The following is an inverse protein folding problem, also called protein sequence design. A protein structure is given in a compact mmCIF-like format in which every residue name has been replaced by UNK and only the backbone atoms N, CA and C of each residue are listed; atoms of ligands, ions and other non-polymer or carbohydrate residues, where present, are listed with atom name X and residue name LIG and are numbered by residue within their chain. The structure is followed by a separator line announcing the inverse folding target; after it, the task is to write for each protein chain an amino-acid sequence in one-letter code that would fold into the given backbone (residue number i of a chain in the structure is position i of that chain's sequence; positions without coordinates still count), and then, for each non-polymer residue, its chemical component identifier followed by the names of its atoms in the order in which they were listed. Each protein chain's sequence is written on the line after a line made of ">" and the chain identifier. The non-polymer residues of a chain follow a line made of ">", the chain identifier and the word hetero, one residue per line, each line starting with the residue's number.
data_IF_027458271569
#
_entry.id   IF_027458271569
#
_cell.length_a   1.000
_cell.length_b   1.000
_cell.length_c   1.000
_cell.angle_alpha   90.00
_cell.angle_beta   90.00
_cell.angle_gamma   90.00
#
_symmetry.space_group_name_H-M   'P 1'
#
loop_
_entity.id
_entity.type
_entity.pdbx_description
1 polymer ?
#
# COMPACT_ATOMS: atom_id res chain seq x y z
N UNK A 1 9.42 23.26 -3.15
CA UNK A 1 8.64 22.57 -4.77
C UNK A 1 7.51 22.43 -5.30
N UNK A 2 6.92 23.52 -6.22
CA UNK A 2 5.51 22.92 -6.33
C UNK A 2 4.27 22.04 -6.18
N UNK A 3 4.88 20.64 -5.39
CA UNK A 3 3.80 19.56 -5.65
C UNK A 3 3.73 19.37 -4.38
N UNK A 4 4.57 20.14 -3.37
CA UNK A 4 4.19 19.93 -1.83
C UNK A 4 2.60 20.11 -1.74
N UNK A 5 2.83 21.29 -2.05
CA UNK A 5 1.23 22.08 -1.73
C UNK A 5 0.39 21.61 -3.05
N UNK A 6 0.40 21.21 -3.99
CA UNK A 6 -0.25 20.53 -5.21
C UNK A 6 -1.48 20.43 -4.93
N UNK A 7 -2.52 20.77 -5.53
CA UNK A 7 -3.83 20.53 -5.00
C UNK A 7 -4.50 19.37 -6.27
N UNK A 8 -4.60 17.75 -6.01
CA UNK A 8 -5.43 16.94 -7.04
C UNK A 8 -6.30 16.84 -6.74
N UNK A 9 -7.46 17.47 -7.26
CA UNK A 9 -8.96 17.09 -7.05
C UNK A 9 -9.27 17.42 -8.66
N UNK A 10 -10.88 16.90 -8.72
CA UNK A 10 -11.17 17.21 -9.59
C UNK A 10 -11.35 18.11 -10.96
N UNK A 11 -11.59 19.54 -10.22
CA UNK A 11 -11.89 20.54 -10.45
C UNK A 11 -10.16 21.21 -11.31
N UNK A 12 -9.16 20.60 -10.63
CA UNK A 12 -7.79 21.57 -11.20
C UNK A 12 -7.75 20.48 -12.05
N UNK A 13 -7.35 19.22 -11.91
CA UNK A 13 -7.10 18.03 -13.64
C UNK A 13 -7.83 17.85 -14.25
N UNK A 14 -9.01 18.05 -14.53
CA UNK A 14 -10.15 17.48 -15.66
C UNK A 14 -9.94 18.94 -16.58
N UNK A 15 -9.59 19.75 -16.41
CA UNK A 15 -8.96 21.03 -17.60
C UNK A 15 -7.62 20.22 -18.36
N UNK A 16 -7.07 19.22 -18.43
CA UNK A 16 -6.33 18.60 -18.74
C UNK A 16 -6.42 17.22 -19.45
N UNK A 17 -7.21 16.89 -18.82
CA UNK A 17 -7.66 15.44 -19.15
C UNK A 17 -7.79 14.95 -20.91
N UNK A 18 -8.17 15.60 -22.15
CA UNK A 18 -7.74 15.50 -23.55
C UNK A 18 -5.93 15.47 -23.69
N UNK A 19 -5.23 15.92 -23.37
CA UNK A 19 -3.66 15.65 -23.74
C UNK A 19 -2.73 14.58 -22.27
N UNK A 20 -3.78 13.58 -21.95
CA UNK A 20 -3.12 12.60 -21.16
C UNK A 20 -3.46 11.45 -21.95
N UNK A 21 -2.82 10.33 -22.00
CA UNK A 21 -3.01 9.34 -23.04
C UNK A 21 -3.33 7.90 -21.60
N UNK A 22 -4.02 7.25 -22.17
CA UNK A 22 -4.28 6.20 -21.57
C UNK A 22 -3.09 4.93 -21.40
N UNK A 23 -2.45 4.85 -20.89
CA UNK A 23 -1.28 4.03 -20.74
C UNK A 23 -1.30 2.24 -21.44
N UNK A 24 -2.79 1.94 -20.90
CA UNK A 24 -3.15 0.69 -22.18
C UNK A 24 -3.22 0.68 -23.02
N UNK A 25 -3.49 1.77 -24.17
CA UNK A 25 -3.65 2.11 -25.20
C UNK A 25 -2.28 1.80 -26.01
N UNK A 26 -1.05 2.23 -25.41
CA UNK A 26 -0.17 2.25 -25.93
C UNK A 26 0.17 0.59 -25.65
N UNK A 27 0.10 0.32 -24.63
CA UNK A 27 0.07 -1.50 -24.17
C UNK A 27 -0.09 -2.36 -24.90
N UNK A 28 -1.38 -2.26 -25.67
CA UNK A 28 -2.07 -3.37 -26.82
C UNK A 28 -1.63 -2.84 -27.65
N UNK A 29 -1.36 -1.71 -28.45
CA UNK A 29 -0.54 -1.61 -29.46
C UNK A 29 0.77 -2.32 -29.76
N UNK A 30 1.56 -2.17 -28.48
CA UNK A 30 3.05 -2.76 -28.36
C UNK A 30 2.89 -4.43 -28.17
N UNK A 31 2.16 -4.82 -27.34
CA UNK A 31 1.78 -6.39 -27.66
C UNK A 31 1.31 -6.79 -29.02
N UNK A 32 0.47 -6.31 -29.60
CA UNK A 32 0.13 -6.42 -30.57
C UNK A 32 1.20 -6.79 -31.46
N UNK A 33 1.90 -5.95 -31.22
CA UNK A 33 3.37 -5.63 -32.58
C UNK A 33 4.65 -6.92 -32.06
N UNK A 34 3.84 -7.26 -30.56
CA UNK A 34 4.74 -8.77 -30.07
C UNK A 34 6.31 -8.13 -29.55
N UNK A 35 6.23 -7.11 -29.06
CA UNK A 35 7.17 -6.51 -28.60
C UNK A 35 7.11 -6.53 -27.01
N UNK A 36 6.04 -6.62 -26.53
CA UNK A 36 6.38 -7.01 -24.92
C UNK A 36 4.97 -8.15 -24.65
N UNK A 37 4.88 -8.53 -23.72
CA UNK A 37 4.09 -9.55 -23.13
C UNK A 37 3.19 -8.97 -21.91
N UNK A 38 1.90 -9.09 -22.27
CA UNK A 38 0.93 -8.30 -20.49
C UNK A 38 0.78 -9.43 -19.80
N UNK A 39 1.16 -8.99 -18.40
CA UNK A 39 0.29 -9.76 -17.35
C UNK A 39 -0.96 -8.91 -16.70
N UNK A 40 -1.77 -9.60 -17.62
CA UNK A 40 -3.12 -9.37 -17.57
C UNK A 40 -4.03 -9.34 -16.42
N UNK A 41 -4.95 -8.36 -15.88
CA UNK A 41 -5.82 -9.34 -15.08
C UNK A 41 -6.89 -9.94 -15.21
N UNK A 42 -6.52 -11.40 -15.07
CA UNK A 42 -7.69 -12.13 -15.28
C UNK A 42 -9.01 -12.41 -14.60
N UNK A 43 -10.09 -13.11 -15.22
CA UNK A 43 -11.16 -13.63 -14.37
C UNK A 43 -11.07 -14.03 -13.48
N UNK A 44 -9.94 -15.12 -13.35
CA UNK A 44 -9.69 -15.52 -11.66
C UNK A 44 -9.41 -14.78 -10.91
N UNK A 45 -8.98 -14.03 -10.73
CA UNK A 45 -8.65 -12.56 -10.32
C UNK A 45 -9.83 -12.03 -9.66
N UNK A 46 -10.94 -12.52 -10.20
CA UNK A 46 -12.31 -11.50 -10.07
C UNK A 46 -12.43 -9.98 -9.33
N UNK A 47 -12.26 -9.56 -10.48
CA UNK A 47 -11.61 -7.94 -10.49
C UNK A 47 -12.55 -7.21 -10.46
N UNK A 48 -13.07 -6.17 -9.27
CA UNK A 48 -13.80 -5.44 -9.75
C UNK A 48 -13.27 -4.03 -10.62
N UNK A 49 -14.27 -3.63 -11.18
CA UNK A 49 -13.92 -2.21 -11.98
C UNK A 49 -13.94 -0.76 -10.94
N UNK A 50 -13.10 0.26 -11.30
CA UNK A 50 -13.46 1.55 -10.46
C UNK A 50 -13.20 2.42 -11.52
N UNK A 51 -13.65 4.13 -11.22
CA UNK A 51 -12.79 5.04 -11.96
C UNK A 51 -12.02 5.55 -11.46
N UNK A 52 -11.24 6.00 -12.19
CA UNK A 52 -9.87 7.00 -12.03
C UNK A 52 -10.51 8.15 -12.21
N UNK A 53 -9.54 9.18 -10.98
CA UNK A 53 -9.77 10.78 -11.60
C UNK A 53 -10.20 11.66 -12.92
N UNK A 54 -9.88 10.34 -13.89
CA UNK A 54 -10.07 11.05 -15.57
C UNK A 54 -11.26 9.72 -15.76
N UNK A 55 -11.76 9.45 -15.32
CA UNK A 55 -12.64 8.41 -15.47
C UNK A 55 -12.11 7.11 -16.37
N UNK A 56 -11.58 6.77 -16.21
CA UNK A 56 -10.93 5.37 -16.69
C UNK A 56 -11.26 4.59 -15.72
N UNK A 57 -11.38 3.76 -16.28
CA UNK A 57 -11.41 1.95 -15.70
C UNK A 57 -10.33 1.71 -15.20
N UNK A 58 -10.12 1.26 -14.25
CA UNK A 58 -9.24 0.49 -13.79
C UNK A 58 -10.06 -0.80 -13.03
N UNK A 59 -8.94 -2.17 -13.14
CA UNK A 59 -9.35 -3.39 -12.53
C UNK A 59 -8.69 -3.69 -11.53
N UNK A 60 -9.35 -4.15 -10.32
CA UNK A 60 -8.57 -3.83 -9.45
C UNK A 60 -9.01 -5.69 -8.68
N UNK A 61 -7.81 -6.69 -9.24
CA UNK A 61 -8.03 -8.14 -8.62
C UNK A 61 -8.14 -8.20 -7.27
N UNK A 62 -9.22 -8.94 -6.70
CA UNK A 62 -9.98 -9.01 -5.54
C UNK A 62 -9.72 -10.67 -4.67
N UNK A 63 -8.72 -11.76 -5.56
CA UNK A 63 -7.95 -12.79 -4.91
C UNK A 63 -7.11 -13.23 -6.10
N UNK A 64 -6.37 -14.08 -5.53
CA UNK A 64 -5.00 -14.77 -6.04
C UNK A 64 -4.21 -13.67 -5.85
N UNK A 65 -3.39 -13.44 -5.34
CA UNK A 65 -3.12 -12.24 -5.24
C UNK A 65 -1.07 -12.76 -4.59
N UNK A 66 -0.40 -11.76 -4.81
CA UNK A 66 0.72 -12.36 -4.64
C UNK A 66 1.44 -10.94 -4.18
N UNK A 67 1.89 -11.01 -2.73
CA UNK A 67 2.42 -10.04 -1.64
C UNK A 67 3.56 -9.31 -2.26
N UNK A 68 3.95 -8.03 -2.82
CA UNK A 68 5.04 -7.82 -3.57
C UNK A 68 5.20 -7.02 -1.75
N UNK A 69 5.95 -7.48 -0.93
CA UNK A 69 6.36 -6.98 0.32
C UNK A 69 7.79 -5.24 -0.24
N UNK A 70 6.70 -4.60 1.26
CA UNK A 70 7.86 -3.36 1.84
C UNK A 70 8.51 -3.67 2.65
N UNK A 71 9.97 -3.09 2.55
CA UNK A 71 10.93 -3.05 3.38
C UNK A 71 10.52 -2.28 4.58
N UNK A 72 9.65 -1.22 4.44
CA UNK A 72 9.08 -0.37 5.41
C UNK A 72 8.17 -0.70 6.35
N UNK A 73 7.42 -1.46 5.77
CA UNK A 73 6.06 -2.31 6.50
C UNK A 73 6.37 -3.40 7.40
N UNK A 74 6.99 -4.29 6.35
CA UNK A 74 7.92 -5.46 7.21
C UNK A 74 9.00 -5.31 8.09
N UNK A 75 9.53 -4.27 8.36
CA UNK A 75 10.85 -3.60 8.92
C UNK A 75 10.78 -2.61 10.15
N UNK A 76 9.75 -1.63 9.58
CA UNK A 76 9.34 -0.37 11.09
C UNK A 76 8.06 -0.80 11.22
N UNK A 77 6.49 -0.94 10.83
CA UNK A 77 5.46 -1.36 11.07
C UNK A 77 4.82 -2.63 10.69
N UNK A 78 4.82 -3.80 11.47
CA UNK A 78 4.91 -5.44 11.02
C UNK A 78 3.12 -5.58 10.93
N UNK A 79 2.25 -4.63 11.36
CA UNK A 79 1.08 -4.99 11.86
C UNK A 79 0.42 -4.19 10.57
N UNK A 80 0.77 -3.32 9.43
CA UNK A 80 0.45 -3.20 8.61
C UNK A 80 0.17 -5.07 7.47
N UNK A 81 1.01 -5.08 7.60
CA UNK A 81 0.90 -6.38 6.35
C UNK A 81 -0.04 -7.72 7.26
N UNK A 82 0.42 -7.43 8.61
CA UNK A 82 -0.37 -8.97 9.59
C UNK A 82 -2.25 -8.44 9.26
N UNK A 83 -2.43 -6.89 9.31
CA UNK A 83 -3.80 -6.48 9.04
C UNK A 83 -4.25 -6.65 8.16
N UNK A 84 -3.52 -6.70 7.44
CA UNK A 84 -3.87 -6.82 5.66
C UNK A 84 -4.72 -8.54 5.37
N UNK A 85 -3.13 -9.31 5.76
CA UNK A 85 -3.55 -10.48 5.42
C UNK A 85 -4.52 -11.34 6.40
N UNK A 86 -5.24 -10.82 7.85
CA UNK A 86 -6.02 -11.52 9.02
C UNK A 86 -7.33 -10.60 7.85
N UNK A 87 -7.55 -9.46 7.26
CA UNK A 87 -8.78 -8.93 6.45
C UNK A 87 -9.02 -10.18 5.65
N UNK A 88 -8.08 -10.38 4.61
CA UNK A 88 -7.94 -11.24 3.53
C UNK A 88 -8.57 -12.83 4.11
N UNK A 89 -7.83 -13.59 5.32
CA UNK A 89 -8.62 -14.79 5.72
C UNK A 89 -9.93 -14.80 6.02
N UNK A 90 -10.11 -13.61 7.20
CA UNK A 90 -11.78 -13.57 7.29
C UNK A 90 -12.57 -13.34 6.14
N UNK A 91 -12.06 -13.10 4.87
CA UNK A 91 -12.66 -12.88 3.88
C UNK A 91 -12.57 -14.07 2.88
N UNK A 92 -11.92 -14.93 3.56
CA UNK A 92 -11.32 -16.16 2.21
C UNK A 92 -10.53 -15.75 0.76
N UNK A 93 -9.60 -14.45 1.15
CA UNK A 93 -9.12 -14.74 0.07
C UNK A 93 -7.79 -15.54 -0.06
N UNK A 94 -7.88 -15.97 -1.20
CA UNK A 94 -6.59 -16.43 -1.93
C UNK A 94 -5.60 -15.50 -2.15
N UNK A 95 -4.27 -15.75 -1.15
CA UNK A 95 -3.13 -15.12 -1.74
C UNK A 95 -2.12 -16.24 -0.99
N UNK A 96 -0.74 -15.69 -1.65
CA UNK A 96 0.76 -15.86 -1.79
C UNK A 96 1.81 -14.95 -1.02
N UNK A 97 2.43 -14.86 0.29
CA UNK A 97 2.82 -13.98 0.66
C UNK A 97 4.64 -15.16 0.93
N UNK A 98 5.00 -14.67 -0.20
CA UNK A 98 6.65 -15.30 -0.69
C UNK A 98 7.69 -14.33 -0.04
N UNK A 99 8.28 -14.94 0.96
CA UNK A 99 9.31 -14.26 1.77
C UNK A 99 10.64 -13.99 0.68
N UNK A 100 11.06 -14.83 -0.61
CA UNK A 100 12.32 -14.67 -1.19
C UNK A 100 11.98 -13.25 -2.25
N UNK A 101 11.45 -12.12 -1.41
CA UNK A 101 12.04 -11.01 -2.17
C UNK A 101 12.74 -10.21 -1.99
N UNK A 102 13.23 -9.24 -2.68
CA UNK A 102 14.71 -8.30 -2.76
C UNK A 102 13.87 -6.77 -2.81
N UNK A 103 14.08 -6.00 -2.35
CA UNK A 103 13.99 -4.22 -2.39
C UNK A 103 13.28 -3.60 -3.47
N UNK A 104 12.37 -2.99 -3.99
CA UNK A 104 12.10 -2.22 -5.02
C UNK A 104 12.80 -1.23 -5.35
N UNK A 105 14.15 -1.17 -4.47
CA UNK A 105 14.82 0.07 -4.64
C UNK A 105 13.89 1.32 -5.12
N UNK A 106 12.79 1.49 -4.82
CA UNK A 106 12.02 3.16 -4.97
C UNK A 106 12.53 4.24 -4.02
N UNK A 107 13.64 3.87 -2.95
CA UNK A 107 13.83 5.02 -1.96
C UNK A 107 15.08 5.60 -2.32
N UNK A 108 15.48 5.07 -3.26
CA UNK A 108 16.84 5.47 -3.88
C UNK A 108 16.06 6.69 -5.06
N UNK A 109 15.45 6.19 -5.87
CA UNK A 109 14.46 7.10 -6.97
C UNK A 109 14.15 8.13 -6.20
N UNK A 110 13.46 7.79 -5.22
CA UNK A 110 12.97 9.54 -4.73
C UNK A 110 13.67 10.39 -3.57
N UNK A 111 14.63 9.46 -3.38
CA UNK A 111 15.78 10.20 -2.40
C UNK A 111 16.82 10.97 -2.96
N UNK A 112 17.07 10.52 -4.01
CA UNK A 112 18.82 11.05 -4.46
C UNK A 112 18.20 11.86 -6.23
N UNK A 113 17.40 11.15 -7.11
CA UNK A 113 17.42 11.41 -8.28
C UNK A 113 18.62 10.54 -8.97
N UNK A 114 19.35 10.10 -8.19
CA UNK A 114 20.39 9.24 -8.93
C UNK A 114 20.27 7.92 -9.41
N UNK A 115 18.53 7.17 -8.90
CA UNK A 115 18.63 5.61 -9.31
C UNK A 115 18.50 5.70 -10.92
N UNK A 116 19.19 4.86 -11.32
CA UNK A 116 19.73 4.40 -12.70
C UNK A 116 18.41 3.78 -13.65
N UNK A 117 17.35 4.57 -14.36
CA UNK A 117 16.24 4.15 -14.96
C UNK A 117 16.16 2.72 -15.40
N UNK A 118 17.26 2.52 -15.42
CA UNK A 118 17.51 1.20 -16.44
C UNK A 118 17.52 -0.31 -15.55
N UNK A 119 17.99 0.29 -14.41
CA UNK A 119 18.23 -0.90 -12.90
C UNK A 119 16.63 -0.34 -12.42
N UNK A 120 16.01 0.88 -12.15
CA UNK A 120 14.59 0.57 -11.45
C UNK A 120 14.11 -0.45 -12.50
N UNK A 121 13.54 -0.21 -13.97
CA UNK A 121 12.89 -0.82 -14.71
C UNK A 121 13.60 -2.56 -14.65
N UNK A 122 14.33 -2.96 -14.35
CA UNK A 122 14.98 -4.25 -14.60
C UNK A 122 14.71 -4.74 -13.16
N UNK A 123 14.21 -3.92 -12.15
CA UNK A 123 13.85 -4.45 -10.45
C UNK A 123 12.52 -4.60 -10.40
N UNK A 124 11.62 -3.30 -11.03
CA UNK A 124 10.22 -3.77 -11.13
C UNK A 124 9.61 -4.76 -12.19
N UNK A 125 10.36 -4.76 -13.23
CA UNK A 125 9.69 -5.94 -13.45
C UNK A 125 9.97 -7.83 -13.44
N UNK A 126 11.47 -7.74 -13.20
CA UNK A 126 11.80 -8.89 -12.39
C UNK A 126 11.09 -9.19 -11.22
N UNK A 127 10.59 -8.17 -10.19
CA UNK A 127 9.78 -8.33 -9.04
C UNK A 127 8.19 -8.91 -9.93
N UNK A 128 7.92 -8.24 -10.66
CA UNK A 128 6.27 -8.80 -11.14
C UNK A 128 6.32 -10.39 -11.86
N UNK A 129 7.56 -10.29 -12.81
CA UNK A 129 8.02 -11.80 -13.62
C UNK A 129 8.17 -12.80 -11.94
N UNK A 130 8.74 -12.49 -11.20
CA UNK A 130 8.49 -13.70 -10.04
C UNK A 130 7.21 -13.86 -9.91
N UNK A 131 5.95 -12.65 -9.47
CA UNK A 131 4.94 -13.19 -9.23
C UNK A 131 4.24 -14.11 -10.54
N UNK A 132 4.00 -13.56 -11.32
CA UNK A 132 3.80 -14.15 -12.46
C UNK A 132 4.05 -15.59 -12.79
N UNK A 133 5.26 -16.24 -11.84
CA UNK A 133 5.35 -17.85 -12.12
C UNK A 133 5.36 -18.32 -10.38
N UNK A 134 5.60 -17.53 -9.58
CA UNK A 134 5.18 -18.41 -8.48
C UNK A 134 4.27 -19.50 -8.26
N UNK A 135 3.50 -19.17 -8.76
CA UNK A 135 2.61 -20.07 -9.10
C UNK A 135 2.78 -21.69 -8.86
N UNK A 136 3.84 -21.82 -10.53
CA UNK A 136 4.82 -22.89 -10.57
C UNK A 136 5.00 -23.70 -9.27
N UNK A 137 5.71 -23.40 -8.49
CA UNK A 137 5.97 -23.91 -7.23
C UNK A 137 4.73 -25.05 -6.36
N UNK A 138 3.35 -24.60 -6.81
CA UNK A 138 1.95 -25.70 -6.37
C UNK A 138 1.76 -26.11 -7.41
N UNK A 139 2.45 -26.09 -8.83
CA UNK A 139 1.50 -26.97 -9.78
C UNK A 139 0.84 -26.11 -10.89
N UNK A 140 0.37 -24.97 -10.34
CA UNK A 140 -0.45 -24.63 -11.13
C UNK A 140 0.42 -23.19 -12.37
N UNK A 141 -0.77 -22.94 -13.22
CA UNK A 141 -0.28 -22.56 -14.23
C UNK A 141 0.67 -20.73 -14.19
N UNK A 142 0.74 -20.34 -14.64
CA UNK A 142 1.60 -18.68 -14.64
C UNK A 142 0.27 -17.85 -14.75
N UNK A 143 0.58 -16.30 -14.21
CA UNK A 143 -0.16 -15.87 -14.02
C UNK A 143 -1.42 -15.98 -12.97
N UNK A 144 -1.50 -16.98 -12.74
CA UNK A 144 -2.20 -17.63 -11.32
C UNK A 144 -2.34 -16.75 -10.37
N UNK A 145 -1.01 -15.83 -9.99
CA UNK A 145 -1.08 -14.65 -9.06
C UNK A 145 -0.98 -13.49 -9.80
N UNK A 146 -1.80 -12.46 -9.19
CA UNK A 146 -1.35 -11.25 -9.67
C UNK A 146 -0.62 -10.24 -8.52
N UNK A 147 0.26 -9.51 -8.99
CA UNK A 147 1.36 -8.19 -7.68
C UNK A 147 0.12 -7.75 -7.29
N UNK A 148 0.17 -7.74 -5.90
CA UNK A 148 -0.50 -6.67 -4.78
C UNK A 148 1.13 -5.66 -4.10
N UNK A 149 0.79 -4.10 -4.53
CA UNK A 149 1.83 -3.82 -3.85
C UNK A 149 1.49 -3.08 -2.59
N UNK A 150 2.43 -3.49 -1.70
CA UNK A 150 2.52 -2.84 -0.25
C UNK A 150 3.03 -1.49 -0.13
N UNK A 151 3.96 -0.91 -0.77
CA UNK A 151 3.87 -0.05 -0.57
C UNK A 151 4.14 1.34 -1.36
N UNK A 152 2.90 2.46 -0.99
CA UNK A 152 2.87 3.46 -2.09
C UNK A 152 3.97 4.04 -2.54
N UNK A 153 5.69 4.37 -2.23
CA UNK A 153 6.55 4.35 -2.33
C UNK A 153 7.30 3.54 -3.83
N UNK A 154 7.01 2.25 -3.89
CA UNK A 154 7.08 1.22 -4.86
C UNK A 154 6.42 1.82 -5.98
N UNK A 155 5.13 1.58 -5.47
CA UNK A 155 4.27 1.91 -5.93
C UNK A 155 3.97 3.71 -7.00
N UNK A 156 4.22 4.87 -6.92
CA UNK A 156 4.07 5.60 -7.76
C UNK A 156 5.52 5.42 -8.75
N UNK A 157 6.66 4.66 -8.08
CA UNK A 157 8.29 4.03 -8.88
C UNK A 157 7.75 3.38 -10.20
N UNK A 158 6.77 2.40 -9.81
CA UNK A 158 6.62 1.18 -10.83
C UNK A 158 4.91 1.96 -12.20
N UNK A 159 4.39 2.32 -10.88
CA UNK A 159 3.51 3.65 -12.35
C UNK A 159 4.34 3.89 -13.23
N UNK A 160 5.29 5.26 -12.61
CA UNK A 160 6.19 5.78 -13.40
C UNK A 160 6.68 5.12 -14.61
N UNK A 161 7.81 4.18 -14.14
CA UNK A 161 9.05 3.29 -14.37
C UNK A 161 7.81 2.31 -15.95
N UNK A 162 6.81 2.25 -15.62
CA UNK A 162 5.99 1.31 -16.53
C UNK A 162 5.62 2.49 -18.32
N UNK A 163 5.65 3.52 -17.42
CA UNK A 163 5.06 5.13 -18.29
C UNK A 163 6.07 4.77 -19.40
N UNK A 164 7.26 5.28 -18.58
CA UNK A 164 8.40 5.11 -19.21
C UNK A 164 9.20 3.99 -20.33
N UNK A 165 8.62 2.80 -19.83
CA UNK A 165 8.94 1.61 -20.60
C UNK A 165 7.82 1.71 -21.85
N UNK A 166 6.79 1.86 -21.62
CA UNK A 166 5.84 2.07 -22.51
C UNK A 166 6.12 2.93 -24.11
N UNK A 167 6.57 4.10 -23.29
CA UNK A 167 7.45 4.94 -24.27
C UNK A 167 8.16 5.37 -24.81
N UNK A 168 9.72 3.96 -24.43
CA UNK A 168 10.93 4.56 -24.73
C UNK A 168 11.15 2.59 -25.58
N UNK A 169 11.19 2.61 -26.74
CA UNK A 169 11.83 1.50 -27.21
C UNK A 169 13.58 0.93 -27.37
N UNK A 170 14.08 2.24 -27.05
CA UNK A 170 15.37 1.99 -26.46
C UNK A 170 15.42 1.54 -24.95
N UNK A 171 15.12 2.09 -24.06
CA UNK A 171 14.50 1.51 -22.34
C UNK A 171 14.47 0.09 -22.16
N UNK A 172 13.26 0.00 -23.55
CA UNK A 172 12.83 -2.02 -23.82
C UNK A 172 14.04 -2.45 -24.07
N UNK A 173 14.86 -2.00 -25.23
CA UNK A 173 15.65 -2.70 -25.45
C UNK A 173 17.00 -2.96 -24.73
N UNK A 174 17.21 -2.01 -23.49
CA UNK A 174 17.95 -2.22 -22.41
C UNK A 174 17.65 -3.22 -21.84
N UNK A 175 16.67 -2.89 -21.14
CA UNK A 175 16.38 -3.70 -20.02
C UNK A 175 15.68 -5.32 -20.17
N UNK A 176 15.84 -5.35 -21.76
CA UNK A 176 15.27 -6.52 -22.23
C UNK A 176 16.70 -7.36 -21.99
N UNK A 177 17.41 -6.87 -22.57
CA UNK A 177 18.96 -7.44 -22.40
C UNK A 177 19.33 -7.65 -20.50
N UNK A 178 19.23 -6.93 -19.45
CA UNK A 178 19.31 -7.42 -18.67
C UNK A 178 18.60 -8.51 -18.18
N UNK A 179 16.92 -8.42 -18.58
CA UNK A 179 16.17 -9.65 -17.39
C UNK A 179 16.63 -11.03 -18.58
N UNK A 180 16.69 -11.03 -19.54
CA UNK A 180 17.64 -12.21 -20.16
C UNK A 180 18.46 -12.54 -19.42
N UNK A 181 19.58 -11.88 -19.44
CA UNK A 181 20.67 -12.78 -18.36
C UNK A 181 19.47 -13.01 -17.07
N UNK A 182 18.84 -12.62 -16.31
CA UNK A 182 18.02 -13.46 -15.46
C UNK A 182 17.15 -14.47 -15.40
N UNK A 183 16.84 -15.01 -16.86
CA UNK A 183 15.82 -15.67 -17.12
C UNK A 183 14.25 -15.07 -16.82
N UNK A 184 14.30 -13.75 -16.92
CA UNK A 184 13.22 -12.98 -16.58
C UNK A 184 12.32 -12.45 -17.66
N UNK A 185 12.40 -13.17 -18.86
CA UNK A 185 11.91 -12.91 -20.02
C UNK A 185 10.34 -13.77 -20.10
N UNK A 186 9.43 -13.86 -20.82
CA UNK A 186 8.07 -14.51 -21.69
C UNK A 186 8.01 -14.12 -22.47
N UNK A 187 8.37 -15.87 -23.51
CA UNK A 187 8.69 -15.83 -24.66
C UNK A 187 9.67 -15.27 -25.07
N UNK A 188 10.76 -14.63 -24.50
CA UNK A 188 11.36 -13.58 -25.08
C UNK A 188 11.24 -12.11 -25.15
N UNK A 189 10.19 -11.94 -24.40
CA UNK A 189 9.81 -10.42 -24.17
C UNK A 189 10.28 -9.53 -22.53
N UNK A 190 9.59 -8.57 -22.82
CA UNK A 190 9.60 -8.26 -21.23
C UNK A 190 8.20 -8.44 -20.72
N UNK A 191 7.82 -9.04 -19.36
CA UNK A 191 6.42 -9.27 -18.88
C UNK A 191 6.12 -7.84 -18.63
N UNK A 192 4.81 -6.99 -18.90
CA UNK A 192 4.78 -5.69 -18.28
C UNK A 192 3.61 -5.82 -17.49
N UNK A 193 2.71 -5.25 -16.31
CA UNK A 193 1.51 -5.69 -15.62
C UNK A 193 0.40 -4.93 -16.65
N UNK A 194 -1.16 -4.94 -16.51
CA UNK A 194 -1.73 -4.42 -17.01
C UNK A 194 -2.16 -3.33 -16.06
N UNK A 195 -2.42 -3.28 -14.67
CA UNK A 195 -2.39 -2.90 -13.68
C UNK A 195 -1.09 -2.74 -12.63
N UNK A 196 -0.57 -1.42 -12.08
CA UNK A 196 -0.23 -1.42 -10.95
C UNK A 196 -0.90 -1.02 -9.69
N UNK A 197 -1.45 -2.15 -8.77
CA UNK A 197 -2.11 -2.23 -7.70
C UNK A 197 -1.54 -2.07 -6.36
N UNK A 198 -1.61 -1.31 -5.69
CA UNK A 198 -1.61 -0.81 -4.11
C UNK A 198 -2.81 -1.23 -3.25
N UNK A 199 -1.95 -2.23 -2.20
CA UNK A 199 -2.81 -2.79 -0.93
C UNK A 199 -3.79 -2.24 -0.61
N UNK A 200 -4.06 -0.69 -0.72
CA UNK A 200 -5.39 0.47 -0.20
C UNK A 200 -6.31 0.54 -1.09
N UNK A 201 -5.64 0.44 -2.60
CA UNK A 201 -7.03 0.35 -3.61
C UNK A 201 -8.00 -0.43 -3.49
N UNK A 202 -7.07 -2.33 -3.58
CA UNK A 202 -7.50 -3.57 -2.62
C UNK A 202 -8.26 -3.52 -1.80
N UNK A 203 -8.16 -2.93 -0.76
CA UNK A 203 -9.07 -2.86 0.55
C UNK A 203 -9.98 -1.59 -0.03
N UNK A 204 -10.05 -0.68 -0.62
CA UNK A 204 -11.08 0.49 -0.83
C UNK A 204 -11.96 -0.49 -1.93
N UNK A 205 -11.66 -1.11 -3.06
CA UNK A 205 -12.72 -2.00 -3.43
C UNK A 205 -13.39 -2.87 -2.69
N UNK A 206 -12.60 -3.95 -1.29
CA UNK A 206 -13.12 -5.00 -1.04
C UNK A 206 -14.00 -4.22 0.51
N UNK A 207 -14.09 -2.66 1.00
CA UNK A 207 -14.39 -1.84 2.05
C UNK A 207 -15.82 -2.31 2.37
N UNK A 208 -16.86 -2.83 1.34
CA UNK A 208 -17.94 -2.84 2.36
C UNK A 208 -18.27 -4.34 2.53
N UNK A 209 -17.21 -5.26 2.30
CA UNK A 209 -17.54 -6.71 2.35
C UNK A 209 -16.53 -6.41 3.68
N UNK A 210 -15.83 -5.41 4.25
CA UNK A 210 -15.16 -5.35 5.31
C UNK A 210 -15.63 -5.09 6.59
N UNK A 211 -16.96 -3.92 5.98
CA UNK A 211 -17.94 -3.19 6.64
C UNK A 211 -18.82 -4.34 7.17
N UNK A 212 -19.28 -5.38 6.04
CA UNK A 212 -19.88 -6.46 6.82
C UNK A 212 -19.45 -7.42 8.15
N UNK A 213 -18.48 -7.43 8.10
CA UNK A 213 -17.47 -7.94 9.65
C UNK A 213 -17.45 -7.28 10.86
N UNK A 214 -17.52 -6.04 10.66
CA UNK A 214 -17.14 -4.89 11.64
C UNK A 214 -18.14 -5.26 13.47
N UNK A 215 -17.65 -5.47 13.66
CA UNK A 215 -18.03 -5.83 14.78
C UNK A 215 -17.75 -4.70 16.28
N UNK A 216 -17.16 -3.74 15.84
CA UNK A 216 -17.17 -2.72 16.81
C UNK A 216 -17.42 -1.07 16.14
N UNK A 217 -18.09 -0.35 16.68
CA UNK A 217 -18.85 0.58 16.01
C UNK A 217 -18.08 1.86 16.06
N UNK A 218 -17.62 2.43 15.28
CA UNK A 218 -16.48 3.33 14.71
C UNK A 218 -17.36 5.06 14.76
N UNK A 219 -18.69 4.98 15.00
CA UNK A 219 -19.45 6.44 14.67
C UNK A 219 -19.08 7.25 15.25
N UNK A 220 -18.30 7.38 16.24
CA UNK A 220 -18.15 8.49 17.40
C UNK A 220 -16.30 9.06 16.98
N UNK A 221 -15.80 8.09 15.98
CA UNK A 221 -14.48 8.24 15.44
C UNK A 221 -14.45 9.50 14.81
N UNK A 222 -13.32 10.61 14.85
CA UNK A 222 -13.00 11.39 13.97
C UNK A 222 -11.93 11.32 13.22
N UNK A 223 -11.71 10.79 11.99
CA UNK A 223 -10.95 10.12 11.16
C UNK A 223 -10.47 11.16 10.21
N UNK A 224 -8.73 11.54 10.20
CA UNK A 224 -8.40 12.51 9.14
C UNK A 224 -7.55 11.59 7.84
N UNK A 225 -7.58 11.62 7.37
CA UNK A 225 -6.79 10.57 6.05
C UNK A 225 -5.68 11.79 5.79
N UNK A 226 -4.40 11.54 5.80
CA UNK A 226 -3.20 11.47 5.11
C UNK A 226 -3.05 10.44 3.96
N UNK A 227 -3.74 11.15 2.99
CA UNK A 227 -3.23 10.13 1.47
C UNK A 227 -1.79 10.57 0.98
N UNK A 228 -1.08 9.40 0.64
CA UNK A 228 0.39 9.29 0.49
C UNK A 228 0.38 10.09 -0.94
N UNK A 229 1.41 10.70 -1.15
CA UNK A 229 2.10 11.50 -2.18
C UNK A 229 2.02 11.04 -3.43
N UNK A 230 2.62 9.52 -3.30
CA UNK A 230 3.08 8.94 -4.13
C UNK A 230 2.25 8.18 -4.75
N UNK A 231 0.91 7.93 -4.12
CA UNK A 231 -0.02 7.12 -4.67
C UNK A 231 -1.78 7.94 -5.62
N UNK A 232 -1.27 9.01 -4.92
CA UNK A 232 -2.21 9.68 -6.14
C UNK A 232 -2.15 11.02 -6.56
N UNK A 233 -0.66 11.59 -6.40
CA UNK A 233 -0.06 12.54 -7.07
C UNK A 233 0.84 12.39 -8.05
N UNK A 234 1.33 11.63 -8.01
CA UNK A 234 2.59 11.48 -9.06
C UNK A 234 2.21 10.81 -10.13
N UNK A 235 1.21 9.88 -10.23
CA UNK A 235 0.05 9.58 -11.67
C UNK A 235 -1.57 9.76 -11.10
N UNK A 236 -1.81 11.27 -11.68
CA UNK A 236 -2.83 11.45 -10.84
C UNK A 236 -4.02 10.86 -11.91
N UNK A 237 -3.79 10.71 -12.97
CA UNK A 237 -4.99 10.27 -13.76
C UNK A 237 -5.05 8.32 -13.71
N UNK A 238 -4.50 8.10 -13.04
CA UNK A 238 -4.35 6.41 -12.51
C UNK A 238 -4.89 6.24 -10.74
N UNK A 239 -5.36 7.50 -10.39
CA UNK A 239 -5.91 7.78 -9.01
C UNK A 239 -7.27 7.27 -8.81
N UNK A 240 -7.75 6.43 -7.27
CA UNK A 240 -9.09 6.11 -7.70
C UNK A 240 -9.75 7.38 -7.12
N UNK A 241 -10.96 7.95 -7.86
CA UNK A 241 -11.74 8.77 -7.14
C UNK A 241 -13.21 8.52 -7.49
N UNK A 242 -13.89 8.97 -6.31
CA UNK A 242 -15.66 8.31 -6.60
C UNK A 242 -16.33 9.62 -6.24
N UNK A 243 -17.29 9.89 -6.82
CA UNK A 243 -18.03 10.39 -6.70
C UNK A 243 -19.06 10.73 -5.58
N UNK A 244 -19.10 9.43 -4.52
CA UNK A 244 -20.00 9.14 -3.65
C UNK A 244 -19.55 9.76 -2.72
N UNK A 245 -18.27 9.56 -2.54
CA UNK A 245 -16.54 9.96 -1.50
C UNK A 245 -16.75 10.91 -1.77
N UNK A 246 -17.02 12.14 -0.55
CA UNK A 246 -17.01 13.53 -0.78
C UNK A 246 -16.80 14.21 -1.51
N UNK A 247 -17.68 14.00 -2.68
CA UNK A 247 -18.48 14.41 -4.01
C UNK A 247 -17.44 14.68 -5.14
N UNK A 248 -16.13 13.12 -5.05
CA UNK A 248 -14.84 13.35 -5.62
C UNK A 248 -14.07 14.24 -5.54
N UNK A 249 -13.86 14.97 -4.17
CA UNK A 249 -12.75 16.22 -4.38
C UNK A 249 -12.06 15.76 -3.40
N UNK A 250 -11.94 14.18 -2.94
CA UNK A 250 -10.78 13.70 -2.28
C UNK A 250 -10.47 12.21 -2.65
N UNK A 251 -8.94 11.72 -2.45
CA UNK A 251 -9.07 10.27 -3.25
C UNK A 251 -10.05 9.43 -2.35
N UNK A 252 -10.33 8.69 -3.22
CA UNK A 252 -10.99 7.74 -2.80
C UNK A 252 -11.01 6.30 -1.86
N UNK A 253 -9.59 5.91 -2.32
CA UNK A 253 -8.71 5.02 -1.89
C UNK A 253 -8.51 5.82 0.05
N UNK A 254 -8.69 4.91 0.85
CA UNK A 254 -8.47 4.69 2.32
C UNK A 254 -10.16 5.79 2.95
N UNK A 255 -10.33 7.19 2.17
CA UNK A 255 -11.74 8.24 2.42
C UNK A 255 -12.71 7.13 2.35
N UNK A 256 -12.88 6.15 1.59
CA UNK A 256 -14.56 5.58 1.50
C UNK A 256 -14.12 4.28 2.13
N UNK A 257 -12.49 3.87 2.87
CA UNK A 257 -12.59 2.61 3.80
C UNK A 257 -13.51 3.28 4.83
N UNK A 258 -13.17 4.15 5.38
CA UNK A 258 -13.20 5.03 6.84
C UNK A 258 -14.70 5.29 7.10
N UNK A 259 -15.08 5.57 5.78
CA UNK A 259 -16.23 6.16 5.52
C UNK A 259 -17.52 5.05 6.13
N UNK A 260 -17.27 3.86 5.09
CA UNK A 260 -17.98 2.63 4.80
C UNK A 260 -17.74 1.74 6.17
N UNK A 261 -16.89 2.35 7.44
CA UNK A 261 -16.84 1.80 8.59
C UNK A 261 -17.27 2.69 9.62
N UNK A 262 -18.13 3.77 9.18
CA UNK A 262 -19.26 4.34 9.73
C UNK A 262 -18.44 5.58 10.63
N UNK A 263 -17.45 5.81 10.53
CA UNK A 263 -16.38 6.77 11.32
C UNK A 263 -16.20 8.03 10.62
N UNK A 264 -16.24 9.41 11.53
CA UNK A 264 -16.29 10.41 11.14
C UNK A 264 -15.26 10.93 10.01
N UNK A 265 -15.19 10.98 8.39
CA UNK A 265 -14.39 11.65 7.58
C UNK A 265 -14.30 13.15 7.62
N UNK A 266 -13.20 13.09 8.28
CA UNK A 266 -13.03 15.15 8.91
C UNK A 266 -11.88 15.72 7.88
N UNK A 267 -12.30 16.58 7.06
CA UNK A 267 -11.76 17.38 5.82
C UNK A 267 -10.38 18.38 6.83
N UNK A 268 -9.79 18.48 6.50
CA UNK A 268 -8.62 19.55 7.40
C UNK A 268 -7.97 20.53 6.17
N UNK A 269 -7.40 21.51 7.10
CA UNK A 269 -6.81 22.88 5.76
C UNK A 269 -5.14 22.52 5.03
N UNK A 270 -4.51 21.74 6.04
CA UNK A 270 -3.77 20.72 5.21
C UNK A 270 -3.49 19.39 4.24
N UNK A 271 -4.73 18.54 3.94
CA UNK A 271 -5.23 17.61 3.63
C UNK A 271 -3.86 17.56 2.39
N UNK A 272 -4.11 17.74 1.19
CA UNK A 272 -2.84 17.92 0.51
C UNK A 272 -1.90 17.68 0.68
N UNK A 273 -1.17 18.65 1.90
CA UNK A 273 0.27 18.48 2.00
C UNK A 273 0.75 16.76 2.23
N UNK A 274 2.23 17.12 1.55
CA UNK A 274 3.25 15.64 1.96
C UNK A 274 3.19 15.76 3.43
N UNK A 275 3.55 14.26 4.23
CA UNK A 275 3.85 14.27 5.06
C UNK A 275 5.22 14.98 5.96
N UNK A 276 6.03 15.55 5.06
CA UNK A 276 7.18 16.23 5.17
C UNK A 276 8.24 14.89 5.13
N UNK A 277 8.14 13.72 4.97
CA UNK A 277 9.36 13.11 4.94
C UNK A 277 9.81 12.54 4.05
N UNK A 278 9.63 13.06 2.69
CA UNK A 278 10.25 13.77 1.84
C UNK A 278 11.65 13.03 1.28
N UNK A 279 12.19 11.52 0.68
CA UNK A 279 13.01 11.03 1.00
C UNK A 279 14.42 11.99 1.03
N UNK A 280 14.71 12.75 0.11
CA UNK A 280 15.57 13.63 0.39
C UNK A 280 15.68 14.27 1.76
N UNK A 281 15.06 15.46 2.48
CA UNK A 281 14.81 15.74 3.22
C UNK A 281 14.87 14.65 4.45
N UNK A 282 14.26 13.45 5.15
CA UNK A 282 14.74 13.14 5.84
C UNK A 282 16.66 12.60 5.94
N UNK A 283 17.11 12.52 5.05
CA UNK A 283 18.64 12.05 4.54
C UNK A 283 19.45 13.46 4.59
N UNK A 284 18.89 14.36 4.21
CA UNK A 284 19.83 15.66 4.57
C UNK A 284 19.31 16.63 5.17
N UNK A 285 17.93 17.06 5.51
CA UNK A 285 17.46 18.28 6.29
C UNK A 285 16.40 17.34 7.17
N UNK A 286 16.47 16.73 8.56
CA UNK A 286 15.75 15.73 9.63
C UNK A 286 15.24 16.85 10.40
N UNK A 287 15.38 17.98 10.31
CA UNK A 287 14.52 18.98 11.26
C UNK A 287 13.80 19.62 10.45
N UNK A 288 13.72 19.25 8.95
CA UNK A 288 12.66 20.38 8.62
C UNK A 288 11.78 19.04 8.85
N UNK A 289 12.02 17.38 8.17
CA UNK A 289 11.14 16.73 8.32
C UNK A 289 10.35 16.63 9.58
N UNK A 290 10.91 16.63 10.75
CA UNK A 290 10.36 16.42 12.20
C UNK A 290 9.31 17.67 12.48
N UNK A 291 9.92 19.17 12.48
CA UNK A 291 9.22 20.39 12.56
C UNK A 291 8.03 20.20 11.22
N UNK A 292 8.51 19.68 10.11
CA UNK A 292 6.63 19.81 8.94
C UNK A 292 5.89 18.70 9.44
N UNK A 293 6.53 17.75 10.01
CA UNK A 293 5.28 16.69 9.95
C UNK A 293 4.33 16.59 11.62
N UNK A 294 5.10 17.41 12.58
CA UNK A 294 4.45 17.90 13.72
C UNK A 294 3.59 19.30 13.74
N UNK A 295 4.26 20.44 12.98
CA UNK A 295 3.46 21.65 12.96
C UNK A 295 2.87 21.38 11.93
N UNK A 296 2.87 21.32 10.95
CA UNK A 296 1.86 21.21 9.75
C UNK A 296 1.16 19.88 8.95
N UNK A 297 1.04 19.22 10.48
CA UNK A 297 0.32 17.66 10.01
C UNK A 297 -0.46 17.25 10.96
N UNK A 298 0.27 16.88 12.09
CA UNK A 298 -0.19 16.55 13.12
C UNK A 298 -1.25 17.63 14.54
N UNK A 299 -0.19 18.67 14.06
CA UNK A 299 -0.80 19.95 15.06
C UNK A 299 -2.50 20.32 14.35
N UNK A 300 -2.35 20.50 13.08
CA UNK A 300 -3.41 21.07 12.37
C UNK A 300 -4.57 19.63 12.61
N UNK A 301 -4.55 18.81 12.44
CA UNK A 301 -5.07 17.58 12.70
C UNK A 301 -5.72 17.59 13.95
N UNK A 302 -5.07 17.83 15.24
CA UNK A 302 -5.90 17.86 16.45
C UNK A 302 -6.39 19.31 16.72
N UNK A 303 -5.77 20.34 16.04
CA UNK A 303 -6.65 21.97 16.47
C UNK A 303 -7.49 22.04 15.75
N UNK A 304 -7.54 21.60 14.67
CA UNK A 304 -8.30 22.47 13.50
C UNK A 304 -9.36 21.46 13.26
N UNK A 305 -9.13 20.13 12.79
CA UNK A 305 -10.07 18.69 12.93
C UNK A 305 -10.82 17.89 14.00
N UNK A 306 -9.92 18.33 15.07
CA UNK A 306 -9.91 17.30 16.56
C UNK A 306 -10.02 15.97 16.34
N UNK A 307 -9.25 15.24 15.74
CA UNK A 307 -9.18 14.26 14.73
C UNK A 307 -8.79 13.37 15.84
N UNK A 308 -9.59 12.19 16.30
CA UNK A 308 -9.30 11.12 17.20
C UNK A 308 -8.22 9.99 16.31
N UNK A 309 -8.00 10.27 15.24
CA UNK A 309 -6.92 8.95 14.39
C UNK A 309 -6.72 9.96 13.17
N UNK A 310 -5.52 9.74 12.77
CA UNK A 310 -5.24 10.12 11.52
C UNK A 310 -4.89 8.53 10.56
N UNK A 311 -5.34 8.65 9.34
CA UNK A 311 -5.51 7.32 8.78
C UNK A 311 -4.59 7.22 7.20
N UNK A 312 -3.30 6.48 7.47
CA UNK A 312 -2.64 6.88 6.44
C UNK A 312 -2.70 5.44 5.74
N UNK A 313 -1.58 5.65 4.34
CA UNK A 313 -1.69 4.10 3.68
C UNK A 313 -0.47 4.19 2.74
N UNK A 314 0.34 4.79 3.00
CA UNK A 314 2.32 4.46 2.97
C UNK A 314 3.18 4.78 4.10
N UNK A 315 3.81 3.86 4.65
CA UNK A 315 4.60 3.57 5.68
C UNK A 315 5.65 4.47 5.96
N UNK A 316 5.99 5.28 4.60
CA UNK A 316 7.49 6.49 5.21
C UNK A 316 6.05 7.68 5.57
N UNK A 317 4.86 7.37 5.59
CA UNK A 317 3.81 8.60 5.95
C UNK A 317 3.66 8.56 7.35
N UNK A 318 3.50 6.79 7.71
CA UNK A 318 2.86 6.93 9.10
C UNK A 318 4.03 6.40 9.72
N UNK A 319 5.21 6.19 9.93
CA UNK A 319 6.53 5.90 10.50
C UNK A 319 6.67 7.50 10.72
N UNK A 320 6.83 8.63 9.34
CA UNK A 320 6.99 9.94 9.71
C UNK A 320 6.02 10.95 10.93
N UNK A 321 4.90 10.52 10.76
CA UNK A 321 3.74 11.45 11.11
C UNK A 321 3.44 10.48 12.99
N UNK A 322 4.02 9.43 13.44
CA UNK A 322 4.12 8.43 14.24
C UNK A 322 5.46 8.70 15.09
N UNK A 323 6.82 8.83 14.68
CA UNK A 323 7.75 8.22 15.07
C UNK A 323 7.87 9.73 15.70
N UNK A 324 7.59 10.72 14.57
CA UNK A 324 8.37 12.34 15.36
C UNK A 324 7.57 13.07 15.91
N UNK A 325 6.39 12.34 16.75
CA UNK A 325 5.59 12.99 18.01
C UNK A 325 6.30 13.07 19.34
N UNK A 326 6.98 11.88 19.73
CA UNK A 326 8.01 12.07 20.47
C UNK A 326 9.26 13.48 20.30
N UNK A 327 9.17 13.24 19.43
CA UNK A 327 10.60 14.58 19.06
C UNK A 327 9.50 15.80 19.58
N UNK A 328 8.45 15.94 19.01
CA UNK A 328 7.67 16.88 19.80
C UNK A 328 7.29 17.35 20.66
N UNK A 329 7.15 16.03 21.57
CA UNK A 329 7.26 15.91 22.81
C UNK A 329 8.27 16.90 23.99
N UNK A 330 9.55 15.91 23.02
CA UNK A 330 11.08 16.43 23.54
C UNK A 330 11.23 18.26 23.65
N UNK A 331 10.68 18.44 22.23
CA UNK A 331 11.07 20.03 21.79
C UNK A 331 9.88 21.02 22.31
N UNK A 332 9.05 20.29 23.22
CA UNK A 332 7.66 20.99 23.96
C UNK A 332 6.74 21.08 23.14
N UNK A 333 6.40 20.79 22.13
CA UNK A 333 5.46 20.82 21.40
C UNK A 333 4.63 19.12 21.18
N UNK A 334 3.95 18.97 22.30
CA UNK A 334 3.10 17.82 22.47
C UNK A 334 1.96 17.75 22.16
N UNK A 335 1.83 17.55 20.73
CA UNK A 335 0.44 17.13 20.05
C UNK A 335 0.83 15.50 20.03
N UNK A 336 -0.51 14.99 20.45
CA UNK A 336 -0.66 13.72 20.59
C UNK A 336 -1.99 13.47 19.71
N UNK A 337 -1.61 12.16 18.64
CA UNK A 337 -2.49 11.71 17.72
C UNK A 337 -2.43 10.04 17.09
N UNK A 338 -3.19 9.11 17.37
CA UNK A 338 -3.32 8.27 16.98
C UNK A 338 -3.09 7.88 15.54
N UNK A 339 -1.86 7.27 14.98
CA UNK A 339 -1.92 7.04 13.39
C UNK A 339 -1.78 5.68 12.79
N UNK A 340 -2.42 4.96 12.40
CA UNK A 340 -2.68 4.12 11.58
C UNK A 340 -2.53 3.88 9.96
N UNK A 341 -2.52 2.67 9.64
CA UNK A 341 -2.88 2.37 8.44
C UNK A 341 -4.59 2.49 8.25
N UNK A 342 -5.24 2.14 6.95
CA UNK A 342 -5.95 2.03 7.01
C UNK A 342 -6.85 0.59 6.63
N UNK A 343 -5.95 -0.39 6.65
CA UNK A 343 -6.04 -1.95 6.92
C UNK A 343 -6.18 -2.08 8.58
N UNK A 344 -5.21 -1.58 9.48
CA UNK A 344 -5.00 -1.37 10.50
C UNK A 344 -6.31 -1.02 11.37
N UNK A 345 -6.91 -0.12 10.88
CA UNK A 345 -8.17 0.59 11.33
C UNK A 345 -9.21 -0.54 11.47
N UNK A 346 -9.30 -0.55 9.80
CA UNK A 346 -9.90 -2.00 9.47
C UNK A 346 -10.16 -3.30 10.34
N UNK A 347 -8.59 -3.93 10.47
CA UNK A 347 -8.54 -5.15 11.11
C UNK A 347 -9.25 -4.83 12.75
N UNK A 348 -8.94 -3.45 13.12
CA UNK A 348 -8.83 -3.12 14.74
C UNK A 348 -10.59 -2.84 14.65
N UNK A 349 -11.58 -2.52 13.99
CA UNK A 349 -13.04 -2.50 14.28
C UNK A 349 -13.80 -3.64 13.71
N UNK A 350 -13.15 -4.34 12.76
CA UNK A 350 -13.75 -5.81 12.51
C UNK A 350 -13.22 -6.74 13.71
N UNK A 351 -12.49 -6.26 15.27
CA UNK A 351 -11.96 -6.94 15.98
C UNK A 351 -11.03 -7.87 16.18
N UNK A 352 -9.75 -7.78 15.29
CA UNK A 352 -8.59 -8.06 15.27
C UNK A 352 -7.93 -7.78 16.63
N UNK A 353 -7.11 -8.47 16.95
CA UNK A 353 -6.43 -8.32 18.27
C UNK A 353 -5.69 -7.36 18.32
N UNK A 354 -5.14 -6.08 19.08
CA UNK A 354 -4.74 -5.03 18.77
C UNK A 354 -3.25 -5.14 19.17
N UNK A 355 -2.80 -6.40 19.70
CA UNK A 355 -1.09 -6.80 19.82
C UNK A 355 -0.76 -7.46 19.53
N UNK A 356 -1.38 -8.83 18.86
CA UNK A 356 -1.49 -9.79 17.41
C UNK A 356 -1.15 -9.60 16.52
N UNK A 357 -2.11 -8.99 15.72
CA UNK A 357 -2.63 -8.50 14.61
C UNK A 357 -2.27 -6.99 14.16
N UNK A 358 -3.35 -6.30 14.84
CA UNK A 358 -2.94 -4.51 14.34
C UNK A 358 -1.61 -4.57 14.97
N UNK A 359 -0.82 -4.87 16.01
CA UNK A 359 0.53 -5.02 16.30
C UNK A 359 0.82 -3.24 16.28
N UNK A 360 -0.33 -2.65 17.69
CA UNK A 360 -0.29 -0.86 18.34
C UNK A 360 0.88 -0.58 18.87
N UNK A 361 1.33 -1.55 19.49
CA UNK A 361 2.93 -1.22 20.36
C UNK A 361 3.66 -1.14 19.48
N UNK A 362 3.71 -1.35 18.17
CA UNK A 362 5.20 -0.24 17.57
C UNK A 362 4.86 0.64 16.71
N UNK A 363 3.88 1.30 17.27
CA UNK A 363 3.27 3.02 17.16
C UNK A 363 3.85 3.41 18.15
N UNK A 364 4.47 4.68 17.89
CA UNK A 364 4.96 6.26 18.82
C UNK A 364 3.58 6.62 19.44
N UNK A 365 2.68 6.74 18.40
CA UNK A 365 1.52 7.74 19.12
C UNK A 365 0.60 6.73 20.04
N UNK A 366 -0.12 7.84 20.78
CA UNK A 366 -0.95 6.96 22.11
C UNK A 366 -2.24 6.34 21.53
N UNK A 367 -1.88 4.99 20.41
CA UNK A 367 -2.81 4.01 20.23
C UNK A 367 -3.74 3.80 21.91
N UNK A 368 -3.75 3.70 22.20
CA UNK A 368 -4.71 3.63 23.56
C UNK A 368 -5.68 4.04 23.65
N UNK A 369 -5.46 5.34 23.20
CA UNK A 369 -6.67 6.35 23.48
C UNK A 369 -7.15 6.21 22.44
N UNK A 370 -7.22 6.14 21.17
CA UNK A 370 -8.05 5.21 20.43
C UNK A 370 -8.86 4.20 20.60
N UNK A 371 -8.29 3.45 21.11
CA UNK A 371 -8.89 2.06 21.82
C UNK A 371 -9.82 2.07 22.87
N UNK A 372 -9.65 3.11 23.49
CA UNK A 372 -10.70 3.60 24.82
C UNK A 372 -11.77 4.50 24.40
N UNK A 373 -11.71 5.09 23.23
CA UNK A 373 -12.90 5.51 22.45
C UNK A 373 -13.50 4.68 21.88
N UNK A 374 -12.79 3.91 21.05
CA UNK A 374 -13.57 2.78 20.69
C UNK A 374 -14.09 1.52 21.36
N UNK A 375 -14.15 1.73 22.58
CA UNK A 375 -14.59 0.70 23.75
C UNK A 375 -14.26 -0.37 24.26
N UNK A 376 -12.39 -0.65 23.57
CA UNK A 376 -11.57 -1.91 23.96
C UNK A 376 -10.84 -1.89 24.71
N UNK A 377 -11.28 -2.77 25.60
CA UNK A 377 -10.34 -2.86 26.90
C UNK A 377 -9.10 -3.83 26.32
N UNK A 378 -7.84 -2.42 25.82
CA UNK A 378 -6.54 -2.42 25.38
C UNK A 378 -5.60 -3.38 26.54
N UNK A 379 -6.31 -3.14 28.11
CA UNK A 379 -5.47 -3.62 29.30
C UNK A 379 -5.52 -5.10 29.42
N UNK A 380 -6.62 -4.98 28.90
CA UNK A 380 -6.94 -7.25 28.90
C UNK A 380 -6.13 -7.79 27.83
N UNK A 381 -6.55 -7.06 27.12
CA UNK A 381 -5.91 -7.54 25.27
C UNK A 381 -4.15 -7.49 25.59
N UNK A 382 -3.68 -6.54 26.46
CA UNK A 382 -2.46 -6.29 26.73
C UNK A 382 -1.72 -7.89 27.48
N UNK A 383 -2.18 -7.91 28.48
CA UNK A 383 -2.25 -9.24 29.21
C UNK A 383 -2.27 -10.47 28.98
N UNK A 384 -3.04 -10.45 27.62
CA UNK A 384 -3.89 -11.94 26.80
C UNK A 384 -2.48 -12.08 25.96
N UNK A 385 -1.70 -10.66 25.41
CA UNK A 385 -0.27 -10.52 24.81
C UNK A 385 0.46 -11.27 25.11
N UNK A 386 1.00 -10.54 25.90
CA UNK A 386 2.30 -11.17 27.10
C UNK A 386 2.26 -12.69 27.58
N UNK A 387 0.77 -13.00 27.39
CA UNK A 387 0.86 -14.49 28.14
C UNK A 387 0.80 -15.55 26.87
N UNK A 388 0.63 -14.40 25.70
CA UNK A 388 0.91 -15.47 24.36
C UNK A 388 1.83 -15.32 24.06
N UNK A 389 2.78 -14.21 24.22
CA UNK A 389 4.45 -14.45 23.93
C UNK A 389 5.21 -15.71 24.91
N UNK A 390 4.39 -16.18 25.91
CA UNK A 390 5.39 -17.20 26.48
C UNK A 390 5.07 -18.67 25.82
N UNK A 391 4.03 -18.55 25.09
CA UNK A 391 3.80 -19.76 24.09
C UNK A 391 4.68 -19.65 22.98
N UNK A 392 4.64 -18.32 22.34
CA UNK A 392 5.61 -18.04 21.17
C UNK A 392 7.06 -18.52 21.34
N UNK A 393 7.30 -18.23 22.86
CA UNK A 393 9.12 -18.65 23.39
C UNK A 393 8.77 -20.23 23.43
N UNK A 394 7.79 -20.72 24.08
CA UNK A 394 8.20 -22.49 24.09
C UNK A 394 7.71 -22.62 22.13
N UNK A 395 7.96 -21.99 20.99
CA UNK A 395 7.54 -22.28 19.84
C UNK A 395 5.57 -23.12 19.22
N UNK A 396 5.00 -23.01 20.47
CA UNK A 396 3.18 -22.63 20.25
C UNK A 396 2.75 -21.44 19.44
N UNK A 397 3.42 -20.79 18.20
CA UNK A 397 3.26 -19.45 17.73
C UNK A 397 1.82 -19.55 16.70
N UNK A 398 0.86 -19.37 16.52
CA UNK A 398 -0.01 -19.36 15.68
C UNK A 398 0.51 -18.41 14.47
N UNK A 399 -0.02 -18.92 13.23
CA UNK A 399 0.60 -18.68 11.78
C UNK A 399 -0.57 -17.91 10.92
N UNK A 400 -0.46 -16.96 10.64
CA UNK A 400 -1.79 -16.65 9.84
C UNK A 400 -2.00 -17.15 8.66
N UNK A 401 -1.22 -17.76 8.08
CA UNK A 401 -1.30 -18.42 6.48
C UNK A 401 -0.08 -19.95 6.62
N UNK A 402 -0.05 -21.10 6.00
CA UNK A 402 0.46 -21.77 5.85
C UNK A 402 1.89 -21.46 5.41
N UNK A 403 3.13 -21.38 6.90
CA UNK A 403 4.59 -21.18 6.38
C UNK A 403 5.12 -22.33 5.70
N UNK A 404 4.63 -23.46 4.91
CA UNK A 404 5.02 -24.23 3.48
C UNK A 404 5.21 -23.08 2.70
N UNK A 405 4.32 -22.06 2.31
CA UNK A 405 3.87 -21.74 1.41
C UNK A 405 5.51 -20.30 0.72
N UNK A 406 5.78 -19.96 2.10
CA UNK A 406 6.64 -18.65 2.30
C UNK A 406 8.06 -18.85 1.55
N UNK A 407 8.47 -20.24 0.86
CA UNK A 407 9.16 -20.21 -0.24
C UNK A 407 8.81 -21.31 -1.55
N UNK A 408 9.23 -20.31 -2.40
CA UNK A 408 8.79 -20.85 -3.61
C UNK A 408 9.70 -21.28 -4.66
N UNK A 409 11.10 -20.87 -4.35
CA UNK A 409 12.29 -21.56 -5.19
C UNK A 409 12.97 -21.69 -4.42
N UNK A 410 14.49 -22.17 -4.78
CA UNK A 410 15.61 -22.15 -3.90
C UNK A 410 16.05 -23.29 -3.34
N UNK A 411 17.13 -22.89 -2.26
CA UNK A 411 17.19 -23.33 -0.89
C UNK A 411 15.87 -23.44 0.24
N UNK A 412 16.49 -24.24 0.70
CA UNK A 412 14.87 -24.41 1.42
C UNK A 412 13.38 -25.14 0.90
N UNK A 413 13.26 -25.02 -0.55
CA UNK A 413 12.00 -25.08 -0.76
C UNK A 413 11.79 -26.73 -0.91
N UNK A 414 10.61 -26.89 -0.69
CA UNK A 414 9.78 -28.02 -0.39
C UNK A 414 8.48 -28.14 -1.07
N UNK A 415 8.62 -29.06 -2.11
CA UNK A 415 7.36 -28.98 -3.06
C UNK A 415 6.04 -29.53 -2.05
N UNK A 416 5.14 -28.85 -2.56
CA UNK A 416 3.88 -29.20 -0.91
C UNK A 416 3.19 -30.04 -2.25
N UNK A 417 2.98 -31.51 -2.19
CA UNK A 417 2.58 -32.34 -2.96
C UNK A 417 0.63 -31.64 -2.72
N UNK A 418 0.24 -31.56 -3.95
CA UNK A 418 -1.62 -31.18 -3.80
C UNK A 418 -2.45 -32.32 -3.18
N UNK A 419 -2.41 -31.97 -2.12
CA UNK A 419 -4.23 -32.28 -0.92
C UNK A 419 -4.85 -33.13 -2.27
N UNK A 420 -4.32 -34.36 -2.15
CA UNK A 420 -5.23 -35.41 -2.95
C UNK A 420 -6.88 -35.00 -3.25
#
# INVERSE_FOLDING_TARGET
>A
TAWVEAKVDKRSMLTNKDRVEDVRDIMWQLEKDGEIAVHRVGDGHAPVEVKTLYGWTKRIPTTRLWHHKSCGQCGNIPGYPASLLWLMNELGIEYLDETDQTSCTAWNYHGSGIGNLESLAAVFLRNFHQAYVSARAQGLPDAYYYPLVHCGTSFGNYKEVRHYLLHSAELRARVKKILAKLDRLVDGKLLIPEEVVHYSEWVHVMRDRIAARQTIDASAIRATIHPACHVYKMVPEDAIYDDDILEGNRVAVSTGVIGALGAQVIDYSTWYDCCGFGFRHIISEREFTRSFAIDRKVKVAVEEAQADVMIGHDTGCITTLDKNQWIGQAAGKAYDLPILADCQFAALVCGAHPFKIVQSHWHASSTETLMEKLGIDWRAAKAEFEAYLKQVEAGDQENLYDPRLMITSGPGFKRIESRT
#
